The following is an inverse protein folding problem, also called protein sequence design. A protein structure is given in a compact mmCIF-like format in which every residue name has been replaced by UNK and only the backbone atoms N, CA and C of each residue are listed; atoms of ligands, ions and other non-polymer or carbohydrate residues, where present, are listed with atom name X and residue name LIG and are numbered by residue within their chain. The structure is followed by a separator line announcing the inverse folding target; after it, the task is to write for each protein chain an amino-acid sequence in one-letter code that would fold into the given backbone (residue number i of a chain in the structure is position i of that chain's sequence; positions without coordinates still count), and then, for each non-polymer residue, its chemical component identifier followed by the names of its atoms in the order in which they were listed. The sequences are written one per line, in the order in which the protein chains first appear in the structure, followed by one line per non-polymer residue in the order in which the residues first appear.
data_IF_776408454858
#
_entry.id   IF_776408454858
#
_cell.length_a   1.000
_cell.length_b   1.000
_cell.length_c   1.000
_cell.angle_alpha   90.00
_cell.angle_beta   90.00
_cell.angle_gamma   90.00
#
_symmetry.space_group_name_H-M   'P 1'
#
loop_
_entity.id
_entity.type
_entity.pdbx_description
1 polymer ?
#
# COMPACT_ATOMS: atom_id res chain seq x y z
N UNK A 1 38.92 -24.05 31.44
CA UNK A 1 38.15 -23.73 31.76
C UNK A 1 37.92 -22.29 31.58
N UNK A 2 37.05 -21.49 30.50
CA UNK A 2 35.86 -20.95 30.33
C UNK A 2 35.40 -20.56 29.59
N UNK A 3 34.15 -20.52 29.41
CA UNK A 3 32.78 -20.80 28.70
C UNK A 3 32.82 -19.61 27.66
N UNK A 4 32.05 -19.54 26.13
CA UNK A 4 31.18 -18.69 25.78
C UNK A 4 31.29 -17.26 25.77
N UNK A 5 31.19 -17.00 25.09
CA UNK A 5 30.64 -15.31 24.02
C UNK A 5 29.96 -15.75 22.87
N UNK A 6 28.55 -16.09 22.56
CA UNK A 6 28.02 -15.81 21.42
C UNK A 6 27.30 -14.50 21.49
N UNK A 7 28.30 -14.02 20.40
CA UNK A 7 28.06 -12.61 19.76
C UNK A 7 26.54 -12.65 19.56
N UNK A 8 25.73 -12.56 20.11
CA UNK A 8 24.25 -12.17 19.46
C UNK A 8 24.25 -10.56 18.81
N UNK A 9 24.12 -10.18 18.21
CA UNK A 9 23.50 -8.95 17.77
C UNK A 9 21.92 -9.53 16.81
N UNK A 10 20.98 -8.91 17.62
CA UNK A 10 19.75 -9.33 17.12
C UNK A 10 19.22 -8.40 15.86
N UNK A 11 18.29 -9.31 15.05
CA UNK A 11 17.33 -9.13 13.61
C UNK A 11 17.43 -7.80 13.42
N UNK A 12 18.38 -7.95 12.28
CA UNK A 12 18.36 -6.52 11.50
C UNK A 12 16.96 -6.27 10.67
N UNK A 13 16.16 -5.40 11.33
CA UNK A 13 14.24 -5.57 10.78
C UNK A 13 14.71 -4.01 9.52
N UNK A 14 15.73 -4.45 8.84
CA UNK A 14 15.78 -3.08 7.87
C UNK A 14 14.69 -3.55 6.59
N UNK A 15 13.78 -2.87 6.16
CA UNK A 15 13.24 -3.73 4.83
C UNK A 15 14.44 -3.55 3.70
N UNK A 16 14.38 -4.35 3.28
CA UNK A 16 15.52 -5.02 2.15
C UNK A 16 15.53 -3.75 0.63
N UNK A 17 14.36 -3.18 0.29
CA UNK A 17 14.11 -2.42 -0.30
C UNK A 17 12.77 -1.04 0.13
N UNK A 18 12.79 -0.10 -0.30
CA UNK A 18 11.74 0.89 -0.37
C UNK A 18 10.18 0.46 -0.70
N UNK A 19 10.97 -0.27 -1.46
CA UNK A 19 9.08 -1.01 -2.01
C UNK A 19 8.94 -1.64 -0.97
N UNK A 20 9.68 -2.74 -0.44
CA UNK A 20 9.16 -3.84 0.72
C UNK A 20 8.33 -3.08 2.21
N UNK A 21 9.45 -1.47 2.26
CA UNK A 21 8.68 -0.84 3.16
C UNK A 21 7.06 -0.26 3.02
N UNK A 22 6.66 0.31 1.49
CA UNK A 22 5.74 0.33 1.24
C UNK A 22 4.64 -0.50 1.67
N UNK A 23 5.11 -2.01 1.29
CA UNK A 23 4.18 -3.06 1.12
C UNK A 23 4.01 -3.12 2.46
N UNK A 24 4.94 -3.40 3.38
CA UNK A 24 4.55 -3.44 4.77
C UNK A 24 3.36 -2.52 5.61
N UNK A 25 4.09 -1.22 5.07
CA UNK A 25 2.53 -0.09 5.64
C UNK A 25 1.94 -0.11 4.87
N UNK A 26 1.33 -0.83 3.62
CA UNK A 26 -0.15 -1.16 3.36
C UNK A 26 -0.71 -1.87 3.91
N UNK A 27 0.16 -2.93 4.28
CA UNK A 27 -0.75 -4.42 4.34
C UNK A 27 -0.58 -4.02 6.13
N UNK A 28 0.06 -3.48 7.04
CA UNK A 28 0.06 -2.92 8.21
C UNK A 28 -1.58 -1.83 8.34
N UNK A 29 -1.53 -1.08 7.22
CA UNK A 29 -3.18 -0.37 7.48
C UNK A 29 -4.43 -0.41 6.86
N UNK A 30 -4.24 -1.65 5.44
CA UNK A 30 -5.33 -2.36 5.83
C UNK A 30 -5.89 -2.76 6.84
N UNK A 31 -5.15 -4.04 7.08
CA UNK A 31 -5.40 -4.57 8.70
C UNK A 31 -5.48 -3.50 9.96
N UNK A 32 -5.28 -2.92 10.20
CA UNK A 32 -5.55 -2.50 11.31
C UNK A 32 -6.93 -1.36 11.01
N UNK A 33 -7.41 -1.33 9.87
CA UNK A 33 -8.84 -0.56 9.00
C UNK A 33 -9.58 -1.18 8.86
N UNK A 34 -9.40 -2.15 8.91
CA UNK A 34 -10.60 -3.38 8.28
C UNK A 34 -10.84 -3.47 6.79
N UNK A 35 -9.62 -2.71 6.18
CA UNK A 35 -9.71 -2.84 4.82
C UNK A 35 -9.65 -4.14 3.23
N UNK A 36 -10.70 -4.43 2.47
CA UNK A 36 -10.17 -5.18 1.26
C UNK A 36 -9.10 -5.01 0.95
N UNK A 37 -9.01 -4.40 0.79
CA UNK A 37 -7.38 -3.59 -0.53
C UNK A 37 -6.84 -2.30 -0.13
N UNK A 38 -5.59 -1.93 -0.08
CA UNK A 38 -4.61 -1.00 -0.10
C UNK A 38 -3.73 -0.81 -1.63
N UNK A 39 -4.04 0.86 -1.92
CA UNK A 39 -3.35 0.60 -3.29
C UNK A 39 -2.39 1.80 -2.81
N UNK A 40 -1.52 1.84 -3.35
CA UNK A 40 -0.03 3.01 -3.83
C UNK A 40 -0.05 3.01 -5.16
N UNK A 41 -0.75 4.25 -5.75
CA UNK A 41 -1.06 4.49 -7.42
C UNK A 41 -0.12 5.63 -8.11
N UNK A 42 0.70 6.02 -8.85
CA UNK A 42 1.09 7.32 -9.79
C UNK A 42 0.13 7.35 -10.72
N UNK A 43 0.05 9.09 -11.14
CA UNK A 43 -0.99 9.40 -12.18
C UNK A 43 0.04 10.02 -13.29
N UNK A 44 -0.52 9.21 -14.65
CA UNK A 44 0.67 9.37 -15.65
C UNK A 44 -0.45 9.63 -16.88
N UNK A 45 -0.48 10.77 -18.13
CA UNK A 45 -1.32 10.15 -19.04
C UNK A 45 -2.60 10.10 -18.64
N UNK A 46 -2.93 11.29 -17.63
CA UNK A 46 -4.58 10.74 -17.74
C UNK A 46 -5.43 9.58 -17.45
N UNK A 47 -4.08 9.27 -17.00
CA UNK A 47 -4.62 7.19 -16.10
C UNK A 47 -4.19 7.80 -14.46
N UNK A 48 -4.67 7.07 -13.86
CA UNK A 48 -4.21 6.10 -12.26
C UNK A 48 -3.77 5.30 -12.35
N UNK A 49 -2.04 4.37 -12.15
CA UNK A 49 -1.99 3.79 -12.24
C UNK A 49 -1.65 3.19 -10.76
N UNK A 50 -1.83 1.89 -10.91
CA UNK A 50 -1.52 1.04 -9.33
C UNK A 50 -0.17 0.30 -9.28
N UNK A 51 0.91 0.70 -8.52
CA UNK A 51 1.97 1.04 -8.31
C UNK A 51 2.78 -0.63 -7.33
N UNK A 52 1.68 -0.31 -6.46
CA UNK A 52 2.15 -1.48 -5.30
C UNK A 52 0.47 -1.54 -5.16
N UNK A 53 -0.36 -2.86 -4.62
CA UNK A 53 -1.21 -3.17 -4.20
C UNK A 53 -1.01 -3.98 -3.00
N UNK A 54 -1.94 -4.10 -1.75
CA UNK A 54 -2.00 -5.23 -0.81
C UNK A 54 -3.70 -5.90 -1.07
N UNK A 55 -4.20 -6.62 -0.78
CA UNK A 55 -5.28 -7.41 -0.68
C UNK A 55 -6.07 -7.55 -2.39
N UNK A 56 -7.30 -7.39 -1.82
CA UNK A 56 -8.53 -7.43 -2.82
C UNK A 56 -9.59 -8.26 -2.34
N UNK A 57 -10.95 -8.16 -3.57
CA UNK A 57 -12.16 -8.75 -3.21
C UNK A 57 -12.12 -9.76 -3.93
N UNK A 58 -12.51 -10.72 -3.01
CA UNK A 58 -13.10 -12.40 -3.51
C UNK A 58 -11.63 -12.66 -4.76
N UNK A 59 -11.95 -13.38 -6.05
CA UNK A 59 -11.05 -13.45 -7.13
C UNK A 59 -10.85 -12.65 -7.88
N UNK A 60 -11.21 -11.22 -7.46
CA UNK A 60 -10.76 -9.35 -7.97
C UNK A 60 -9.53 -9.36 -7.34
N UNK A 61 -8.38 -9.91 -7.50
CA UNK A 61 -6.89 -9.48 -6.93
C UNK A 61 -6.68 -7.74 -7.39
N UNK A 62 -7.00 -6.72 -7.16
CA UNK A 62 -5.49 -5.36 -7.90
C UNK A 62 -4.59 -5.38 -7.72
N UNK A 63 -4.17 -5.54 -8.80
CA UNK A 63 -2.52 -6.08 -9.37
C UNK A 63 -1.84 -4.51 -9.27
N UNK A 64 -0.46 -4.28 -9.33
CA UNK A 64 0.00 -3.64 -9.95
C UNK A 64 0.27 -3.51 -11.19
N UNK A 65 0.23 -2.60 -11.98
CA UNK A 65 -0.08 -2.18 -13.71
C UNK A 65 -1.40 -1.76 -14.22
N UNK A 66 -2.68 -1.89 -12.79
CA UNK A 66 -3.95 -1.60 -13.12
C UNK A 66 -3.85 -0.11 -13.76
N UNK A 67 -4.51 -0.09 -14.38
CA UNK A 67 -4.87 1.55 -14.93
C UNK A 67 -6.43 1.86 -14.77
N UNK A 68 -7.04 3.03 -14.66
CA UNK A 68 -7.92 3.88 -14.60
C UNK A 68 -8.04 4.91 -14.87
N UNK A 69 -9.42 5.74 -15.73
CA UNK A 69 -9.40 7.45 -16.28
C UNK A 69 -8.69 7.90 -14.96
N UNK A 70 -8.09 8.82 -14.84
CA UNK A 70 -7.84 9.71 -13.51
C UNK A 70 -9.32 10.49 -13.49
N UNK A 71 -10.03 10.66 -13.94
CA UNK A 71 -11.74 11.55 -14.30
C UNK A 71 -12.46 10.98 -13.18
N UNK A 72 -12.62 9.34 -13.18
CA UNK A 72 -12.85 8.61 -12.51
C UNK A 72 -12.79 8.45 -11.61
N UNK A 73 -11.26 8.53 -11.21
CA UNK A 73 -10.71 8.19 -9.91
C UNK A 73 -10.85 8.67 -8.49
N UNK A 74 -11.21 8.62 -7.56
CA UNK A 74 -10.78 8.40 -5.98
C UNK A 74 -9.80 9.56 -6.07
N UNK A 75 -8.69 8.99 -6.15
CA UNK A 75 -7.17 9.53 -5.60
C UNK A 75 -7.37 10.78 -6.17
N UNK A 76 -8.09 11.32 -7.39
CA UNK A 76 -7.68 12.36 -7.49
C UNK A 76 -8.60 13.82 -7.03
N UNK A 77 -9.54 13.27 -6.98
CA UNK A 77 -10.60 14.09 -6.55
C UNK A 77 -10.11 14.16 -4.87
N UNK A 78 -9.49 13.11 -3.78
CA UNK A 78 -8.78 13.73 -2.34
C UNK A 78 -7.76 14.37 -2.79
N UNK A 79 -6.98 14.23 -4.03
CA UNK A 79 -5.93 15.55 -4.00
C UNK A 79 -6.81 17.20 -4.48
N UNK A 80 -7.22 16.86 -5.56
CA UNK A 80 -7.59 17.93 -5.60
C UNK A 80 -8.84 18.78 -4.51
N UNK A 81 -8.82 18.18 -3.86
CA UNK A 81 -10.00 18.64 -2.70
C UNK A 81 -11.77 18.68 -2.82
N UNK A 82 -11.68 17.87 -4.00
CA UNK A 82 -13.36 17.65 -4.06
C UNK A 82 -13.81 16.50 -3.20
N UNK A 83 -13.29 15.64 -2.32
CA UNK A 83 -13.26 14.91 -2.03
C UNK A 83 -12.40 14.62 -0.19
N UNK A 84 -13.19 14.52 0.73
CA UNK A 84 -12.40 13.88 1.95
C UNK A 84 -11.49 13.11 2.00
N UNK A 85 -10.40 13.13 2.36
CA UNK A 85 -9.51 12.10 2.82
C UNK A 85 -10.10 10.72 3.37
N UNK A 86 -11.02 10.89 3.71
CA UNK A 86 -11.85 9.89 4.46
C UNK A 86 -13.00 9.61 3.95
N UNK A 87 -13.52 8.72 3.44
CA UNK A 87 -14.80 8.79 2.48
C UNK A 87 -15.34 7.19 3.24
N UNK A 88 -16.40 7.24 4.11
CA UNK A 88 -17.04 6.16 4.98
C UNK A 88 -17.53 4.96 4.30
N UNK A 89 -18.55 6.29 3.17
CA UNK A 89 -19.96 5.25 2.50
C UNK A 89 -19.35 6.11 0.94
N UNK A 90 -18.58 5.15 0.04
CA UNK A 90 -18.63 5.61 -1.48
C UNK A 90 -19.08 4.49 -2.29
N UNK A 91 -19.76 5.33 -2.71
CA UNK A 91 -20.37 4.88 -4.30
C UNK A 91 -20.77 4.84 -5.36
#
# INVERSE_FOLDING_TARGET
MHAGGVSSHPIEDQPESPVELVQTLLSFLRRRLGLDVAVLSSFDDGMEVVEIADGGIDDRCISPGLRWVLADSYCVRVIDGRLPAVIPDAA
#
